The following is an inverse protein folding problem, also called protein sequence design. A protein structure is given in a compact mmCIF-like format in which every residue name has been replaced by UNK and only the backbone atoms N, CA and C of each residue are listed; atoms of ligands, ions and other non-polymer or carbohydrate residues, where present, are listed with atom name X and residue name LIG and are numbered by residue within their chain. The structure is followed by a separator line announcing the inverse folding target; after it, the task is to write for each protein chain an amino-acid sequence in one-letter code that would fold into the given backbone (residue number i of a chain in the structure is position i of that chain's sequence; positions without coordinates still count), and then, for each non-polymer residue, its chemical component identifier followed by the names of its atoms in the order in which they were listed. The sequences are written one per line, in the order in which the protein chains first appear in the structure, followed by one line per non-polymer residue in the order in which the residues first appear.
data_IF_883116726935
#
_entry.id   IF_883116726935
#
_cell.length_a   1.000
_cell.length_b   1.000
_cell.length_c   1.000
_cell.angle_alpha   90.00
_cell.angle_beta   90.00
_cell.angle_gamma   90.00
#
_symmetry.space_group_name_H-M   'P 1'
#
loop_
_entity.id
_entity.type
_entity.pdbx_description
1 polymer ?
#
# COMPACT_ATOMS: atom_id res chain seq x y z
N UNK A 1 -17.09 0.73 -39.23
CA UNK A 1 -16.95 1.68 -39.00
C UNK A 1 -16.76 2.29 -36.97
N UNK A 2 -15.51 3.60 -37.09
CA UNK A 2 -15.85 3.89 -35.65
C UNK A 2 -16.74 4.22 -35.02
N UNK A 3 -17.57 4.14 -34.00
CA UNK A 3 -18.46 4.65 -33.21
C UNK A 3 -18.21 6.52 -33.16
N UNK A 4 -18.87 7.14 -33.18
CA UNK A 4 -17.77 8.22 -32.90
C UNK A 4 -19.98 9.31 -32.24
N UNK A 5 -19.31 9.99 -31.48
CA UNK A 5 -20.48 10.92 -30.70
C UNK A 5 -19.36 12.11 -31.03
N UNK A 6 -20.73 13.25 -30.61
CA UNK A 6 -20.31 14.42 -30.25
C UNK A 6 -20.58 15.06 -28.67
N UNK A 7 -19.67 16.05 -28.67
CA UNK A 7 -19.95 17.02 -26.97
C UNK A 7 -20.90 17.57 -27.23
N UNK A 8 -21.82 17.60 -26.57
CA UNK A 8 -23.05 18.41 -26.63
C UNK A 8 -23.04 18.89 -25.28
N UNK A 9 -22.32 18.54 -23.72
CA UNK A 9 -22.23 19.69 -22.74
C UNK A 9 -20.60 19.16 -22.74
N UNK A 10 -20.30 20.26 -21.42
CA UNK A 10 -19.27 20.16 -20.79
C UNK A 10 -18.90 21.14 -19.36
N UNK A 11 -18.76 20.37 -18.69
CA UNK A 11 -19.45 20.71 -17.13
C UNK A 11 -18.16 20.47 -16.04
N UNK A 12 -16.94 21.55 -16.34
CA UNK A 12 -15.33 21.16 -15.54
C UNK A 12 -15.44 19.69 -16.59
N UNK A 13 -15.31 18.82 -15.68
CA UNK A 13 -14.27 17.28 -16.46
C UNK A 13 -15.81 16.76 -16.04
N UNK A 14 -16.63 16.99 -16.31
CA UNK A 14 -18.11 15.99 -17.07
C UNK A 14 -18.41 16.64 -18.69
N UNK A 15 -18.38 15.75 -18.95
CA UNK A 15 -18.04 15.59 -20.68
C UNK A 15 -20.04 14.91 -20.86
N UNK A 16 -20.71 15.10 -21.66
CA UNK A 16 -22.06 14.50 -22.33
C UNK A 16 -22.16 14.45 -23.59
N UNK A 17 -21.25 13.58 -24.36
CA UNK A 17 -21.67 13.02 -25.98
C UNK A 17 -22.52 12.30 -25.77
N UNK A 18 -23.43 12.72 -27.60
CA UNK A 18 -24.29 12.39 -27.71
C UNK A 18 -24.22 11.68 -29.18
N UNK A 19 -24.17 10.44 -29.17
CA UNK A 19 -24.50 9.39 -30.36
C UNK A 19 -25.77 9.68 -31.47
N UNK A 20 -25.67 9.00 -32.11
CA UNK A 20 -26.99 8.94 -33.29
C UNK A 20 -27.76 8.39 -32.79
N UNK A 21 -28.05 6.96 -32.81
CA UNK A 21 -28.93 6.25 -32.11
C UNK A 21 -28.96 5.44 -31.09
N UNK A 22 -29.53 5.02 -30.29
CA UNK A 22 -30.00 4.43 -29.10
C UNK A 22 -28.61 3.00 -29.32
N UNK A 23 -29.12 1.97 -30.19
CA UNK A 23 -28.23 1.30 -30.52
C UNK A 23 -26.67 1.49 -30.79
N UNK A 24 -26.54 2.25 -31.04
CA UNK A 24 -24.73 3.06 -30.82
C UNK A 24 -23.75 3.62 -29.18
N UNK A 25 -24.76 2.99 -28.52
CA UNK A 25 -24.10 3.95 -27.27
C UNK A 25 -23.20 2.71 -27.11
N UNK A 26 -21.92 3.88 -26.56
CA UNK A 26 -20.89 2.89 -25.71
C UNK A 26 -21.37 1.99 -24.63
N UNK A 27 -20.66 1.23 -24.18
CA UNK A 27 -20.86 0.26 -22.93
C UNK A 27 -19.85 1.33 -22.06
N UNK A 28 -20.71 1.16 -20.55
CA UNK A 28 -20.48 1.70 -19.61
C UNK A 28 -19.01 1.43 -19.08
N UNK A 29 -18.26 2.19 -18.53
CA UNK A 29 -16.72 2.08 -18.21
C UNK A 29 -15.70 2.24 -19.84
N UNK A 30 -16.56 2.06 -20.79
CA UNK A 30 -15.49 2.56 -22.07
C UNK A 30 -15.14 3.53 -22.13
N UNK A 31 -13.80 3.44 -22.56
CA UNK A 31 -12.80 4.77 -22.91
C UNK A 31 -13.48 5.36 -24.26
N UNK A 32 -13.79 7.15 -24.48
CA UNK A 32 -14.10 7.73 -25.49
C UNK A 32 -12.54 8.31 -25.76
N UNK A 33 -12.23 8.70 -26.52
CA UNK A 33 -11.30 9.73 -27.23
C UNK A 33 -11.72 10.66 -27.86
N UNK A 34 -11.23 11.73 -27.50
CA UNK A 34 -11.06 13.54 -28.07
C UNK A 34 -10.10 14.25 -28.22
N UNK A 35 -10.01 14.51 -29.77
CA UNK A 35 -8.92 14.73 -30.15
C UNK A 35 -8.64 16.33 -30.11
N UNK A 36 -7.91 16.89 -29.44
CA UNK A 36 -7.56 18.53 -29.14
C UNK A 36 -6.46 19.12 -29.84
N UNK A 37 -5.84 19.28 -30.93
CA UNK A 37 -4.97 19.35 -31.23
C UNK A 37 -4.13 18.36 -31.32
N UNK A 38 -2.93 18.48 -30.93
CA UNK A 38 -2.00 17.27 -31.15
C UNK A 38 -1.81 16.64 -29.51
N UNK A 39 -2.90 16.79 -28.95
CA UNK A 39 -3.57 16.10 -27.56
C UNK A 39 -4.96 15.22 -27.65
N UNK A 40 -4.80 14.15 -27.47
CA UNK A 40 -5.75 12.99 -26.85
C UNK A 40 -6.60 13.55 -25.71
N UNK A 41 -7.79 13.29 -25.32
CA UNK A 41 -8.01 13.70 -23.90
C UNK A 41 -9.25 12.81 -24.04
N UNK A 42 -9.37 11.39 -22.55
CA UNK A 42 -9.64 10.33 -22.55
C UNK A 42 -10.54 10.23 -22.15
N UNK A 43 -12.21 9.93 -21.66
CA UNK A 43 -12.97 10.34 -20.95
C UNK A 43 -13.95 8.71 -20.43
N UNK A 44 -13.71 8.52 -19.63
CA UNK A 44 -14.66 7.58 -19.33
C UNK A 44 -16.45 7.77 -18.96
N UNK A 45 -17.00 6.57 -19.91
CA UNK A 45 -18.56 6.40 -20.18
C UNK A 45 -19.06 6.10 -18.57
N UNK A 46 -19.71 7.06 -17.97
CA UNK A 46 -20.13 6.76 -16.45
C UNK A 46 -21.67 6.42 -16.14
N UNK A 47 -22.40 6.98 -17.51
CA UNK A 47 -23.44 6.79 -16.83
C UNK A 47 -24.38 6.90 -18.88
N UNK A 48 -25.35 6.37 -18.75
CA UNK A 48 -26.49 6.25 -19.74
C UNK A 48 -27.43 7.44 -19.19
N UNK A 49 -28.08 8.61 -20.23
CA UNK A 49 -28.55 9.79 -19.12
C UNK A 49 -29.87 9.79 -20.23
N UNK A 50 -30.13 8.92 -21.38
CA UNK A 50 -30.92 9.07 -22.00
C UNK A 50 -30.47 9.95 -22.92
N UNK A 51 -31.74 10.19 -24.34
CA UNK A 51 -31.38 10.66 -25.51
C UNK A 51 -30.27 10.54 -26.35
N UNK A 52 -29.71 9.26 -26.60
CA UNK A 52 -28.60 8.78 -27.01
C UNK A 52 -27.65 9.35 -26.76
N UNK A 53 -27.30 9.70 -25.59
CA UNK A 53 -26.14 10.75 -24.74
C UNK A 53 -25.46 9.87 -23.52
N UNK A 54 -24.39 9.90 -23.68
CA UNK A 54 -23.39 9.17 -22.41
C UNK A 54 -23.05 10.28 -21.82
N UNK A 55 -22.90 10.54 -20.72
CA UNK A 55 -22.37 11.17 -19.47
C UNK A 55 -20.69 10.69 -18.89
N UNK A 56 -19.83 11.30 -19.22
CA UNK A 56 -18.40 10.69 -19.06
C UNK A 56 -17.79 11.80 -18.24
N UNK A 57 -16.42 11.12 -17.43
CA UNK A 57 -15.39 11.50 -16.94
C UNK A 57 -14.37 11.53 -17.53
N UNK A 58 -13.56 13.12 -17.83
CA UNK A 58 -12.47 13.35 -18.33
C UNK A 58 -11.15 12.49 -17.39
N UNK A 59 -10.26 12.34 -17.69
CA UNK A 59 -9.02 11.48 -17.30
C UNK A 59 -8.04 13.17 -16.97
N UNK A 60 -7.74 14.00 -18.03
CA UNK A 60 -7.13 15.24 -17.95
C UNK A 60 -8.14 16.37 -17.55
N UNK A 61 -7.43 17.36 -17.79
CA UNK A 61 -8.19 18.80 -17.93
C UNK A 61 -8.85 19.00 -19.46
N UNK A 62 -9.79 19.43 -19.27
CA UNK A 62 -10.91 20.11 -20.32
C UNK A 62 -10.35 21.02 -21.04
N UNK A 63 -9.78 21.69 -20.50
CA UNK A 63 -10.00 23.40 -21.54
C UNK A 63 -9.78 23.18 -22.57
N UNK A 64 -9.86 24.22 -23.50
CA UNK A 64 -9.92 23.55 -25.02
C UNK A 64 -10.91 23.23 -25.61
N UNK A 65 -11.71 22.24 -25.22
CA UNK A 65 -12.70 21.44 -25.47
C UNK A 65 -13.78 22.06 -25.75
N UNK A 66 -15.12 22.45 -26.77
CA UNK A 66 -16.05 22.87 -27.07
C UNK A 66 -16.81 21.50 -27.44
N UNK A 67 -18.44 22.45 -27.46
CA UNK A 67 -19.78 21.60 -27.93
C UNK A 67 -19.37 21.07 -29.64
N UNK A 68 -19.51 20.21 -29.84
CA UNK A 68 -19.50 19.85 -31.20
C UNK A 68 -18.35 19.10 -31.76
N UNK A 69 -17.40 19.10 -31.09
CA UNK A 69 -16.27 17.83 -30.95
C UNK A 69 -16.07 16.59 -31.10
N UNK A 70 -15.75 15.61 -31.79
CA UNK A 70 -15.94 14.46 -31.94
C UNK A 70 -14.98 13.69 -31.11
N UNK A 71 -15.78 12.35 -30.10
CA UNK A 71 -15.56 11.76 -29.09
C UNK A 71 -15.38 10.31 -29.78
N UNK A 72 -14.78 9.27 -29.87
CA UNK A 72 -14.87 8.25 -30.68
C UNK A 72 -14.85 7.09 -29.59
N UNK A 73 -15.50 6.42 -29.42
CA UNK A 73 -15.43 4.87 -28.80
C UNK A 73 -14.46 4.15 -29.16
N UNK A 74 -13.48 3.92 -28.15
CA UNK A 74 -12.38 2.91 -28.15
C UNK A 74 -13.64 1.59 -28.05
N UNK A 75 -14.41 1.00 -28.01
CA UNK A 75 -14.85 -0.43 -27.53
C UNK A 75 -14.52 -1.14 -26.63
N UNK A 76 -13.15 -0.90 -25.81
CA UNK A 76 -12.64 -1.06 -24.61
C UNK A 76 -12.72 0.00 -23.58
N UNK A 77 -12.72 -0.48 -22.18
CA UNK A 77 -12.19 0.46 -20.85
C UNK A 77 -10.60 0.88 -21.41
N UNK A 78 -10.80 2.07 -20.53
CA UNK A 78 -9.15 2.19 -20.50
C UNK A 78 -8.36 1.13 -19.95
N UNK A 79 -7.14 0.88 -20.99
CA UNK A 79 -6.22 -0.60 -21.00
C UNK A 79 -4.90 0.39 -20.69
N UNK A 80 -4.01 -0.45 -20.24
CA UNK A 80 -2.75 0.06 -19.81
C UNK A 80 -1.82 -0.98 -19.87
N UNK A 81 0.05 -1.11 -20.33
CA UNK A 81 0.46 -1.91 -20.55
C UNK A 81 1.08 -2.50 -19.32
N UNK A 82 1.15 -4.03 -19.38
CA UNK A 82 1.83 -5.12 -18.37
C UNK A 82 2.53 -5.34 -19.16
N UNK A 83 3.30 -6.58 -18.01
CA UNK A 83 4.41 -7.25 -18.41
C UNK A 83 5.91 -6.47 -17.84
N UNK A 84 6.85 -7.09 -18.35
CA UNK A 84 8.24 -6.79 -18.12
C UNK A 84 8.84 -5.70 -18.32
N UNK A 85 8.23 -5.52 -19.28
CA UNK A 85 8.45 -3.79 -20.24
C UNK A 85 7.95 -2.78 -19.22
N UNK A 86 6.84 -3.19 -18.29
CA UNK A 86 6.80 -2.22 -17.21
C UNK A 86 7.23 -1.43 -15.90
N UNK A 87 8.62 -2.61 -15.99
CA UNK A 87 9.54 -2.70 -14.71
C UNK A 87 10.72 -1.60 -14.68
N UNK A 88 10.63 -1.04 -13.90
CA UNK A 88 11.61 0.49 -13.83
C UNK A 88 10.98 1.76 -14.32
N UNK A 89 9.45 1.69 -14.60
CA UNK A 89 8.90 2.95 -15.28
C UNK A 89 8.06 3.28 -14.55
N UNK A 90 7.77 4.73 -14.82
CA UNK A 90 7.27 5.70 -14.57
C UNK A 90 5.41 5.86 -15.37
N UNK A 91 4.49 5.22 -15.13
CA UNK A 91 3.28 6.06 -15.83
C UNK A 91 1.99 6.17 -15.28
N UNK A 92 1.24 7.34 -15.90
CA UNK A 92 0.41 7.49 -15.65
C UNK A 92 -1.33 6.54 -16.04
N UNK A 93 -2.63 7.60 -15.02
CA UNK A 93 -3.68 6.10 -15.21
C UNK A 93 -3.95 5.66 -16.58
N UNK A 94 -3.42 5.85 -17.74
CA UNK A 94 -4.04 6.06 -18.82
C UNK A 94 -2.79 4.69 -19.24
N UNK A 95 -1.33 4.50 -18.20
CA UNK A 95 -0.54 3.76 -18.96
C UNK A 95 0.50 4.50 -19.87
N UNK A 96 0.38 6.05 -19.81
CA UNK A 96 1.11 6.59 -20.88
C UNK A 96 2.53 6.55 -19.84
N UNK A 97 3.62 6.35 -20.43
CA UNK A 97 4.93 7.02 -19.56
C UNK A 97 4.93 8.39 -19.29
N UNK A 98 5.66 9.00 -18.53
CA UNK A 98 5.39 9.59 -17.49
C UNK A 98 7.35 9.93 -17.03
N UNK A 99 7.92 8.86 -17.65
CA UNK A 99 9.91 9.19 -17.47
C UNK A 99 10.03 10.02 -18.48
N UNK A 100 9.35 10.06 -19.38
CA UNK A 100 10.37 11.07 -20.17
C UNK A 100 11.44 10.02 -21.00
N UNK A 101 10.89 8.61 -20.97
CA UNK A 101 11.16 7.20 -22.17
C UNK A 101 10.03 6.84 -23.38
N UNK A 102 10.70 6.39 -24.00
CA UNK A 102 9.07 5.91 -25.21
C UNK A 102 8.13 4.69 -24.24
N UNK A 103 7.47 4.81 -24.99
CA UNK A 103 6.41 3.52 -24.57
C UNK A 103 6.87 2.15 -24.64
N UNK A 104 6.18 1.31 -23.60
CA UNK A 104 6.95 -0.01 -24.11
C UNK A 104 6.52 -0.45 -25.56
N UNK A 105 7.56 -0.64 -25.83
CA UNK A 105 7.18 -1.36 -27.42
C UNK A 105 6.90 -2.81 -27.20
N UNK A 106 6.00 -3.20 -27.66
CA UNK A 106 5.11 -4.80 -27.73
C UNK A 106 4.71 -4.98 -26.29
N UNK A 107 4.25 -4.45 -25.74
CA UNK A 107 4.22 -4.47 -24.51
C UNK A 107 2.81 -4.89 -24.54
N UNK A 108 1.95 -6.02 -23.69
CA UNK A 108 0.39 -6.58 -24.03
C UNK A 108 -0.71 -5.44 -23.12
N UNK A 109 -2.04 -5.11 -23.51
CA UNK A 109 -2.28 -4.09 -22.73
C UNK A 109 -3.44 -4.55 -21.91
N UNK A 110 -3.80 -4.55 -20.86
CA UNK A 110 -5.06 -4.84 -19.89
C UNK A 110 -6.14 -4.26 -19.74
N UNK A 111 -7.21 -4.23 -19.85
CA UNK A 111 -8.44 -2.98 -19.21
C UNK A 111 -7.76 -3.00 -18.14
N UNK A 112 -7.82 -2.16 -17.27
CA UNK A 112 -8.21 -1.41 -16.00
C UNK A 112 -9.30 -2.19 -14.98
N UNK A 113 -10.85 -2.19 -15.69
CA UNK A 113 -11.74 -2.86 -14.93
C UNK A 113 -11.81 -4.12 -15.23
N UNK A 114 -11.38 -5.55 -14.17
CA UNK A 114 -11.68 -6.41 -14.50
C UNK A 114 -12.37 -7.11 -13.23
N UNK A 115 -12.76 -8.56 -13.63
CA UNK A 115 -13.63 -8.52 -12.13
C UNK A 115 -12.91 -9.25 -11.12
N UNK A 116 -13.21 -9.50 -10.23
CA UNK A 116 -12.31 -10.14 -8.97
C UNK A 116 -12.10 -11.61 -9.11
N UNK A 117 -11.13 -12.44 -8.91
CA UNK A 117 -11.32 -14.15 -9.32
C UNK A 117 -12.31 -14.61 -8.66
N UNK A 118 -12.59 -15.76 -9.46
CA UNK A 118 -13.77 -16.13 -8.96
C UNK A 118 -13.89 -17.26 -8.13
N UNK A 119 -14.44 -17.42 -7.05
CA UNK A 119 -14.49 -18.40 -6.03
C UNK A 119 -13.54 -19.55 -6.01
N UNK A 120 -13.76 -20.51 -7.29
CA UNK A 120 -12.79 -21.41 -6.97
C UNK A 120 -11.22 -21.45 -7.89
N UNK A 121 -10.76 -19.72 -8.13
CA UNK A 121 -9.57 -19.54 -8.42
C UNK A 121 -8.74 -19.05 -7.50
N UNK A 122 -9.72 -18.63 -6.38
CA UNK A 122 -9.15 -18.07 -4.64
C UNK A 122 -7.90 -19.58 -3.96
N UNK A 123 -6.64 -19.32 -3.94
CA UNK A 123 -6.08 -19.81 -3.38
C UNK A 123 -6.35 -20.49 -1.66
N UNK A 124 -6.50 -21.55 -1.39
CA UNK A 124 -7.07 -21.94 0.12
C UNK A 124 -6.00 -22.22 1.31
N UNK A 125 -4.75 -21.75 1.09
CA UNK A 125 -3.48 -21.59 1.51
C UNK A 125 -3.34 -20.44 2.71
N UNK A 126 -3.48 -20.31 3.93
CA UNK A 126 -3.30 -19.40 4.78
C UNK A 126 -1.71 -19.10 4.92
N UNK A 127 -0.90 -18.57 4.39
CA UNK A 127 0.51 -18.51 4.33
C UNK A 127 1.21 -16.84 4.77
N UNK A 128 2.01 -17.33 5.64
CA UNK A 128 2.82 -16.02 6.01
C UNK A 128 3.81 -15.46 4.88
N UNK A 129 3.78 -13.71 4.33
CA UNK A 129 4.84 -13.16 3.76
C UNK A 129 5.52 -12.80 4.87
N UNK A 130 6.89 -13.79 4.87
CA UNK A 130 8.18 -13.40 5.79
C UNK A 130 8.69 -12.06 5.16
N UNK A 131 8.94 -11.03 5.96
CA UNK A 131 9.33 -9.65 5.46
C UNK A 131 10.79 -9.35 5.76
N UNK A 132 11.16 -10.48 6.65
CA UNK A 132 12.57 -9.81 6.77
C UNK A 132 12.94 -8.65 8.16
N UNK A 133 12.03 -8.42 8.36
CA UNK A 133 11.96 -7.09 9.79
C UNK A 133 10.89 -7.84 10.66
N UNK A 134 11.64 -7.97 11.86
CA UNK A 134 11.81 -8.73 13.03
C UNK A 134 9.84 -7.92 13.80
N UNK A 135 10.19 -7.31 13.60
CA UNK A 135 8.67 -6.52 14.38
C UNK A 135 7.54 -6.40 13.76
N UNK A 136 7.65 -6.58 11.89
CA UNK A 136 6.53 -7.16 11.65
C UNK A 136 6.03 -8.22 11.47
N UNK A 137 7.40 -9.01 11.25
CA UNK A 137 7.02 -10.75 11.60
C UNK A 137 6.43 -11.24 12.77
N UNK A 138 7.44 -10.74 13.66
CA UNK A 138 6.57 -11.03 14.95
C UNK A 138 5.22 -11.03 15.44
N UNK A 139 4.99 -9.84 15.66
CA UNK A 139 3.91 -9.15 15.86
C UNK A 139 2.49 -9.07 15.22
N UNK A 140 2.81 -8.28 13.99
CA UNK A 140 1.92 -7.83 12.34
C UNK A 140 1.96 -9.20 11.48
N UNK A 141 2.26 -9.87 11.22
CA UNK A 141 2.67 -10.56 10.63
C UNK A 141 1.46 -10.56 8.86
N UNK A 142 2.35 -10.54 8.21
CA UNK A 142 1.30 -9.92 6.70
C UNK A 142 0.86 -11.79 5.94
N UNK A 143 -0.05 -11.90 6.06
CA UNK A 143 -0.72 -12.63 5.10
C UNK A 143 -0.17 -12.52 3.68
N UNK A 144 -0.03 -13.83 2.96
CA UNK A 144 0.57 -14.07 1.69
C UNK A 144 -0.75 -13.51 0.85
N UNK A 145 -1.04 -12.71 0.05
CA UNK A 145 -2.20 -12.43 -0.86
C UNK A 145 -3.71 -11.63 0.23
N UNK A 146 -2.71 -10.99 1.37
CA UNK A 146 -3.37 -10.33 2.45
C UNK A 146 -3.53 -9.01 2.19
N UNK A 147 -4.01 -8.12 2.73
CA UNK A 147 -4.49 -6.68 2.73
C UNK A 147 -3.87 -6.00 3.87
N UNK A 148 -2.97 -5.12 3.62
CA UNK A 148 -1.97 -4.47 4.80
C UNK A 148 -2.57 -2.86 5.29
N UNK A 149 -2.93 -2.51 6.38
CA UNK A 149 -3.28 -0.94 6.28
C UNK A 149 -1.67 -0.37 6.65
N UNK A 150 -1.21 0.74 6.58
CA UNK A 150 0.03 1.21 6.87
C UNK A 150 -0.25 2.64 7.26
N UNK A 151 -0.42 2.86 8.73
CA UNK A 151 -0.59 4.24 9.48
C UNK A 151 0.33 4.64 9.81
N UNK A 152 0.34 5.91 9.57
CA UNK A 152 1.65 7.31 10.25
C UNK A 152 1.54 8.51 9.43
N UNK A 153 2.20 8.95 10.75
CA UNK A 153 2.14 10.41 10.39
C UNK A 153 3.21 10.91 9.36
N UNK A 154 3.96 12.17 9.08
CA UNK A 154 4.85 12.62 8.56
C UNK A 154 6.11 12.11 9.10
N UNK A 155 7.50 11.79 8.67
CA UNK A 155 9.10 11.75 8.83
C UNK A 155 8.53 10.78 9.83
N UNK A 156 7.91 9.77 10.25
CA UNK A 156 7.89 8.44 10.95
C UNK A 156 8.86 7.36 9.90
N UNK A 157 9.05 7.60 8.73
CA UNK A 157 9.92 6.34 8.12
C UNK A 157 8.84 5.66 6.91
N UNK A 158 7.98 5.90 6.86
CA UNK A 158 6.82 5.19 5.88
C UNK A 158 7.29 4.94 4.58
N UNK A 159 8.34 5.63 4.27
CA UNK A 159 8.76 5.64 2.85
C UNK A 159 10.12 4.69 2.45
N UNK A 160 10.26 4.45 3.65
CA UNK A 160 12.09 4.02 4.00
C UNK A 160 11.57 2.25 4.19
N UNK A 161 10.53 2.01 5.07
CA UNK A 161 9.65 0.95 5.19
C UNK A 161 9.55 0.27 3.64
N UNK A 162 8.60 1.20 2.93
CA UNK A 162 8.15 0.73 1.60
C UNK A 162 9.19 -0.02 1.10
N UNK A 163 10.18 0.62 0.97
CA UNK A 163 11.49 0.44 -0.01
C UNK A 163 12.01 -1.11 0.27
N UNK A 164 12.49 -0.88 1.78
CA UNK A 164 12.75 -2.18 2.69
C UNK A 164 12.00 -3.51 2.15
N UNK A 165 10.66 -3.07 2.22
CA UNK A 165 9.62 -4.74 2.08
C UNK A 165 9.69 -4.63 0.54
N UNK A 166 10.28 -3.79 -0.38
CA UNK A 166 10.36 -4.12 -1.91
C UNK A 166 11.80 -4.46 -2.14
N UNK A 167 12.66 -4.07 -1.73
CA UNK A 167 13.93 -4.72 -1.73
C UNK A 167 13.85 -6.28 -1.10
N UNK A 168 13.38 -6.68 -0.04
CA UNK A 168 13.63 -7.70 0.50
C UNK A 168 12.78 -8.91 -0.10
N UNK A 169 11.56 -8.16 -0.95
CA UNK A 169 10.61 -9.19 -1.61
C UNK A 169 11.83 -9.44 -2.91
N UNK A 170 12.28 -8.59 -3.41
CA UNK A 170 12.96 -8.66 -4.36
C UNK A 170 13.88 -9.73 -4.85
N UNK A 171 15.43 -9.35 -3.44
CA UNK A 171 16.17 -10.03 -3.14
C UNK A 171 15.90 -11.60 -2.60
N UNK A 172 14.92 -12.08 -1.57
CA UNK A 172 14.65 -13.34 -0.94
C UNK A 172 13.14 -13.83 -1.26
N UNK A 173 12.69 -13.40 -2.56
CA UNK A 173 11.36 -13.95 -3.15
C UNK A 173 11.45 -14.20 -4.66
N UNK A 174 12.47 -13.17 -5.21
CA UNK A 174 12.67 -13.01 -6.12
C UNK A 174 11.19 -12.52 -7.16
N UNK A 175 10.49 -11.85 -6.02
CA UNK A 175 8.80 -11.03 -6.43
C UNK A 175 9.22 -9.87 -7.12
N UNK A 176 7.98 -9.29 -7.87
CA UNK A 176 7.99 -7.83 -8.20
C UNK A 176 7.07 -7.13 -7.35
N UNK A 177 7.07 -5.92 -7.00
CA UNK A 177 6.26 -5.04 -7.01
C UNK A 177 5.61 -3.76 -8.14
N UNK A 178 4.86 -3.16 -7.26
CA UNK A 178 4.24 -2.06 -8.62
C UNK A 178 3.35 -1.14 -7.18
N UNK A 179 4.01 -0.01 -7.37
CA UNK A 179 3.55 1.21 -6.78
C UNK A 179 2.18 1.87 -7.35
N UNK A 180 1.39 2.16 -6.85
CA UNK A 180 0.62 3.26 -7.21
C UNK A 180 0.19 4.44 -6.34
N UNK A 181 0.79 5.51 -7.13
CA UNK A 181 0.68 6.57 -5.98
C UNK A 181 -0.49 7.44 -6.04
N UNK A 182 -1.46 7.49 -5.35
CA UNK A 182 -3.10 8.24 -5.62
C UNK A 182 -3.37 9.29 -4.90
N UNK A 183 -3.47 10.47 -5.19
CA UNK A 183 -3.48 11.93 -5.28
C UNK A 183 -2.77 12.12 -4.47
N UNK A 184 -1.10 11.65 -4.57
CA UNK A 184 0.07 12.20 -3.30
C UNK A 184 0.88 13.44 -4.14
N UNK A 185 1.51 14.35 -3.91
CA UNK A 185 2.60 15.05 -4.44
C UNK A 185 3.34 14.78 -5.48
N UNK A 186 3.43 15.46 -6.30
CA UNK A 186 4.29 14.97 -7.54
C UNK A 186 5.99 15.10 -6.97
N UNK A 187 6.23 15.63 -6.21
CA UNK A 187 7.73 15.92 -5.49
C UNK A 187 8.03 14.31 -4.76
N UNK A 188 7.03 13.72 -3.85
CA UNK A 188 7.22 12.75 -3.18
C UNK A 188 7.20 11.99 -4.45
N UNK A 189 6.47 12.04 -5.14
CA UNK A 189 6.63 10.54 -6.59
C UNK A 189 8.39 10.50 -7.09
N UNK A 190 8.45 12.09 -7.11
CA UNK A 190 9.96 11.95 -7.97
C UNK A 190 10.74 11.51 -7.08
N UNK A 191 10.99 11.99 -5.83
CA UNK A 191 12.16 11.80 -4.84
C UNK A 191 11.85 10.02 -4.22
N UNK A 192 10.29 9.28 -3.96
CA UNK A 192 10.42 8.13 -4.25
C UNK A 192 11.47 7.45 -5.49
N UNK A 193 10.82 7.67 -6.63
CA UNK A 193 11.37 7.38 -7.73
C UNK A 193 12.92 7.30 -7.59
N UNK A 194 13.72 8.48 -7.34
CA UNK A 194 15.04 8.49 -7.51
C UNK A 194 15.62 7.81 -6.06
N UNK A 195 15.03 7.66 -5.05
CA UNK A 195 15.38 7.11 -4.27
C UNK A 195 15.78 5.28 -4.35
N UNK A 196 14.45 5.09 -5.19
CA UNK A 196 14.20 3.87 -5.53
C UNK A 196 15.58 3.02 -6.56
N UNK A 197 15.74 4.29 -7.18
CA UNK A 197 16.82 3.97 -8.36
C UNK A 197 18.01 4.09 -7.55
N UNK A 198 18.56 5.03 -7.13
CA UNK A 198 19.75 4.73 -5.84
C UNK A 198 20.06 3.68 -4.77
N UNK A 199 18.63 3.05 -4.50
CA UNK A 199 18.94 1.81 -3.62
C UNK A 199 18.86 0.30 -4.56
N UNK A 200 18.50 0.59 -5.84
CA UNK A 200 18.27 -0.74 -7.12
C UNK A 200 17.40 -1.28 -6.93
N UNK A 201 16.43 -1.16 -6.44
CA UNK A 201 14.92 -1.85 -6.62
C UNK A 201 14.11 -0.85 -7.57
N UNK A 202 14.61 -0.32 -8.21
CA UNK A 202 13.71 0.30 -9.18
C UNK A 202 12.98 -0.70 -10.25
N UNK A 203 14.10 -1.55 -10.95
CA UNK A 203 14.45 -2.59 -11.71
C UNK A 203 13.54 -3.89 -11.37
N UNK A 204 13.09 -4.09 -10.43
CA UNK A 204 11.90 -4.91 -10.26
C UNK A 204 10.45 -4.29 -9.78
N UNK A 205 10.32 -2.46 -10.01
CA UNK A 205 9.64 -2.40 -9.62
C UNK A 205 8.45 -1.68 -11.12
N UNK A 206 7.42 -1.78 -11.08
CA UNK A 206 6.53 -0.94 -11.79
C UNK A 206 5.81 0.56 -10.64
N UNK A 207 6.11 1.88 -11.40
CA UNK A 207 5.28 2.89 -10.82
C UNK A 207 3.94 3.23 -11.63
N UNK A 208 3.13 3.49 -11.19
CA UNK A 208 1.73 4.57 -11.71
C UNK A 208 1.28 5.51 -10.91
N UNK A 209 1.38 6.83 -11.43
CA UNK A 209 0.89 8.29 -10.02
C UNK A 209 -0.26 8.40 -11.11
N UNK A 210 -1.07 8.87 -10.04
CA UNK A 210 -1.80 9.75 -10.51
C UNK A 210 -2.10 11.11 -9.15
N UNK A 211 -1.52 11.58 -9.39
CA UNK A 211 -0.66 12.98 -8.57
C UNK A 211 -2.13 13.81 -7.74
N UNK A 212 -2.27 14.67 -7.34
CA UNK A 212 -2.95 15.44 -6.67
C UNK A 212 -3.42 16.78 -7.37
N UNK A 213 -2.48 16.91 -8.67
CA UNK A 213 -2.71 17.93 -9.45
C UNK A 213 -3.79 17.64 -10.67
N UNK A 214 -3.87 16.33 -10.82
CA UNK A 214 -4.69 15.35 -11.75
C UNK A 214 -6.19 15.67 -11.50
N UNK A 215 -7.47 15.59 -12.11
CA UNK A 215 -8.56 15.72 -12.04
C UNK A 215 -9.03 14.63 -11.46
N UNK A 216 -10.24 13.99 -11.09
CA UNK A 216 -10.49 13.31 -9.66
C UNK A 216 -11.01 12.12 -10.53
N UNK A 217 -11.40 11.87 -11.75
CA UNK A 217 -10.91 10.69 -12.60
C UNK A 217 -9.85 10.01 -13.07
N UNK A 218 -8.88 10.59 -13.02
CA UNK A 218 -7.69 9.99 -12.87
C UNK A 218 -7.01 9.40 -11.47
N UNK A 219 -7.53 10.23 -10.28
CA UNK A 219 -6.95 9.85 -9.31
C UNK A 219 -7.91 9.16 -8.85
N UNK A 220 -9.08 8.29 -9.00
CA UNK A 220 -9.97 7.73 -8.99
C UNK A 220 -9.92 6.03 -9.96
N UNK A 221 -8.95 6.01 -10.67
CA UNK A 221 -8.81 5.20 -11.66
C UNK A 221 -7.24 4.63 -11.59
N UNK A 222 -6.35 5.45 -11.43
CA UNK A 222 -4.64 4.89 -11.01
C UNK A 222 -4.70 3.69 -10.36
N UNK A 223 -5.38 3.87 -9.30
CA UNK A 223 -4.94 2.37 -7.93
C UNK A 223 -5.43 1.32 -8.96
N UNK A 224 -6.36 1.57 -10.49
CA UNK A 224 -6.67 0.11 -10.82
C UNK A 224 -6.09 0.07 -12.25
N UNK A 225 -5.01 0.73 -12.17
CA UNK A 225 -4.19 0.90 -13.25
C UNK A 225 -2.71 -0.12 -12.35
N UNK A 226 -2.26 0.20 -11.53
CA UNK A 226 -1.22 -0.21 -11.20
C UNK A 226 -2.16 -1.53 -10.60
N UNK A 227 -3.37 -1.90 -10.24
CA UNK A 227 -3.71 -3.69 -10.16
C UNK A 227 -3.74 -4.43 -10.75
N UNK A 228 -3.92 -3.78 -11.98
CA UNK A 228 -3.96 -4.42 -12.88
C UNK A 228 -2.83 -4.97 -13.50
N UNK A 229 -1.78 -3.74 -13.41
CA UNK A 229 -0.30 -4.75 -13.80
C UNK A 229 0.04 -5.54 -12.91
N UNK A 230 -0.28 -5.94 -11.42
CA UNK A 230 -0.05 -6.47 -10.45
C UNK A 230 -0.58 -7.90 -11.25
N UNK A 231 -2.08 -7.64 -11.18
CA UNK A 231 -3.16 -9.10 -11.45
C UNK A 231 -1.99 -9.94 -12.89
N UNK A 232 -1.57 -9.29 -13.38
CA UNK A 232 -0.53 -9.64 -15.16
C UNK A 232 0.56 -10.75 -14.31
N UNK A 233 1.29 -9.78 -13.32
CA UNK A 233 2.33 -10.70 -12.78
C UNK A 233 1.71 -11.85 -12.09
N UNK A 234 0.53 -11.95 -11.25
CA UNK A 234 0.04 -13.09 -10.44
C UNK A 234 -0.71 -13.68 -11.63
N UNK A 235 -1.39 -13.48 -12.58
CA UNK A 235 -1.85 -14.76 -13.37
C UNK A 235 -1.25 -14.73 -14.57
N UNK A 236 -0.14 -14.67 -14.88
CA UNK A 236 0.48 -14.81 -16.46
C UNK A 236 1.97 -15.25 -16.45
N UNK A 237 2.27 -14.45 -15.36
CA UNK A 237 4.12 -14.79 -15.03
C UNK A 237 4.07 -15.32 -13.59
N UNK A 238 3.03 -15.98 -13.21
CA UNK A 238 2.72 -17.00 -11.65
C UNK A 238 4.28 -16.54 -10.25
N UNK A 239 3.60 -15.50 -10.29
CA UNK A 239 4.29 -14.20 -9.40
C UNK A 239 3.76 -14.36 -7.77
N UNK A 240 4.52 -13.93 -7.03
CA UNK A 240 4.12 -13.05 -5.92
C UNK A 240 4.30 -11.54 -5.64
N UNK A 241 3.16 -10.79 -5.74
CA UNK A 241 3.32 -9.70 -6.69
C UNK A 241 3.20 -8.79 -4.78
N UNK A 242 3.80 -7.53 -4.60
CA UNK A 242 3.76 -7.05 -3.83
C UNK A 242 3.10 -5.27 -4.51
N UNK A 243 1.96 -4.80 -4.18
CA UNK A 243 1.22 -3.86 -4.49
C UNK A 243 1.32 -2.91 -3.29
N UNK A 244 2.21 -1.77 -3.48
CA UNK A 244 1.67 -0.31 -2.83
C UNK A 244 0.54 0.25 -3.41
N UNK A 245 -0.36 0.84 -2.33
CA UNK A 245 -1.01 1.85 -2.81
C UNK A 245 -0.86 3.15 -1.50
N UNK A 246 -0.40 4.19 -2.27
CA UNK A 246 -0.18 5.38 -1.21
C UNK A 246 -0.91 6.82 -2.10
N UNK A 247 -1.81 7.33 -1.58
CA UNK A 247 -2.94 6.69 -0.32
C UNK A 247 -4.29 6.43 -0.73
N UNK A 248 -4.61 5.28 -0.36
CA UNK A 248 -5.92 4.79 -0.35
C UNK A 248 -7.32 5.69 0.17
N UNK A 249 -7.37 6.15 0.98
CA UNK A 249 -7.86 7.44 1.13
C UNK A 249 -8.39 8.18 -0.09
N UNK A 250 -7.07 8.73 -0.36
CA UNK A 250 -7.25 9.57 -1.84
C UNK A 250 -8.10 8.76 -2.98
N UNK A 251 -8.21 7.67 -3.16
CA UNK A 251 -8.77 7.03 -3.89
C UNK A 251 -10.75 7.04 -3.80
N UNK A 252 -10.70 7.00 -2.42
CA UNK A 252 -12.31 7.24 -1.86
C UNK A 252 -12.71 8.99 -1.90
N UNK A 253 -12.09 9.72 -1.70
CA UNK A 253 -12.21 10.88 -1.78
C UNK A 253 -12.05 11.39 -3.45
N UNK A 254 -11.42 10.88 -4.24
CA UNK A 254 -11.95 10.94 -5.77
C UNK A 254 -13.11 10.71 -6.26
N UNK A 255 -13.11 9.58 -5.94
CA UNK A 255 -14.92 9.00 -5.71
C UNK A 255 -15.66 9.53 -5.81
N UNK A 256 -16.05 10.67 -4.44
CA UNK A 256 -16.68 11.38 -3.70
C UNK A 256 -16.88 12.69 -4.76
N UNK A 257 -15.87 13.29 -4.91
CA UNK A 257 -15.66 14.29 -6.31
C UNK A 257 -16.46 13.77 -7.09
N UNK A 258 -16.11 12.57 -8.06
CA UNK A 258 -16.20 12.48 -9.48
C UNK A 258 -18.21 11.85 -8.78
N UNK A 259 -18.46 11.39 -8.07
CA UNK A 259 -20.19 11.00 -7.80
C UNK A 259 -20.65 12.71 -7.58
N UNK A 260 -20.13 13.89 -6.44
CA UNK A 260 -21.08 14.80 -6.36
C UNK A 260 -20.97 15.46 -8.25
N UNK A 261 -20.14 15.62 -8.92
CA UNK A 261 -20.09 15.72 -10.57
C UNK A 261 -20.89 15.36 -10.81
N UNK A 262 -21.37 14.02 -10.32
CA UNK A 262 -22.52 13.06 -11.62
C UNK A 262 -23.64 13.67 -10.91
N UNK A 263 -23.74 14.29 -10.11
CA UNK A 263 -25.18 14.99 -9.56
C UNK A 263 -25.87 13.72 -8.77
N UNK A 264 -24.86 12.56 -8.01
CA UNK A 264 -25.66 11.90 -6.55
C UNK A 264 -25.93 12.64 -6.06
N UNK A 265 -26.79 11.74 -4.91
CA UNK A 265 -27.50 12.25 -3.80
C UNK A 265 -26.40 11.34 -2.51
N UNK A 266 -25.35 12.35 -2.39
CA UNK A 266 -24.20 11.96 -0.91
C UNK A 266 -24.75 11.13 -0.16
N UNK A 267 -24.17 10.50 0.41
CA UNK A 267 -24.56 10.08 1.95
C UNK A 267 -23.83 10.45 3.27
N UNK A 268 -23.45 9.74 4.17
CA UNK A 268 -23.35 10.28 5.47
C UNK A 268 -21.65 10.85 4.98
N UNK A 269 -21.52 11.94 5.43
CA UNK A 269 -20.44 12.97 5.77
C UNK A 269 -20.02 13.24 4.27
N UNK A 270 -21.06 13.50 3.41
CA UNK A 270 -20.30 14.32 2.25
C UNK A 270 -20.17 12.84 1.36
N UNK A 271 -19.99 12.13 1.50
CA UNK A 271 -18.98 10.67 0.73
C UNK A 271 -20.48 9.92 0.00
N UNK A 272 -19.61 9.38 -1.22
CA UNK A 272 -20.92 8.86 -1.83
C UNK A 272 -21.32 7.41 -1.60
N UNK A 273 -22.28 7.15 -2.11
CA UNK A 273 -23.15 6.51 -1.74
C UNK A 273 -22.85 4.60 -2.16
N UNK A 274 -22.15 4.79 -3.76
CA UNK A 274 -21.31 3.69 -3.68
C UNK A 274 -19.85 3.65 -2.97
N UNK A 275 -19.25 3.92 -1.84
CA UNK A 275 -18.42 4.07 -1.41
C UNK A 275 -18.34 1.99 -0.85
N UNK A 276 -19.16 1.33 -0.49
CA UNK A 276 -18.45 0.05 -0.44
C UNK A 276 -18.85 -0.39 -1.42
N UNK A 277 -19.34 -0.61 -1.96
CA UNK A 277 -18.77 -1.23 -3.71
C UNK A 277 -17.67 -0.82 -4.63
N UNK A 278 -17.24 0.54 -4.30
CA UNK A 278 -15.78 0.89 -5.36
C UNK A 278 -14.76 0.65 -4.83
N UNK A 279 -15.19 0.27 -3.09
CA UNK A 279 -14.11 -0.56 -2.49
C UNK A 279 -13.74 -1.76 -2.42
N UNK A 280 -15.16 -2.23 -2.48
CA UNK A 280 -15.71 -3.86 -2.39
C UNK A 280 -14.83 -4.26 -4.04
N UNK A 281 -15.28 -3.38 -4.88
CA UNK A 281 -14.67 -3.75 -6.45
C UNK A 281 -13.27 -4.03 -6.52
N UNK A 282 -11.97 -2.67 -5.36
CA UNK A 282 -10.79 -2.55 -5.75
C UNK A 282 -10.21 -4.27 -4.75
N UNK A 283 -10.61 -4.03 -3.71
CA UNK A 283 -10.44 -4.63 -2.53
C UNK A 283 -10.13 -5.96 -3.24
N UNK A 284 -11.33 -6.89 -3.72
CA UNK A 284 -11.50 -8.87 -3.99
C UNK A 284 -10.88 -8.49 -5.29
N UNK A 285 -10.19 -7.78 -5.63
CA UNK A 285 -9.08 -8.11 -6.80
C UNK A 285 -8.12 -8.49 -5.85
N UNK A 286 -7.30 -8.12 -4.85
CA UNK A 286 -6.25 -8.26 -4.30
C UNK A 286 -6.38 -9.74 -3.74
N UNK A 287 -6.08 -10.46 -3.49
CA UNK A 287 -5.91 -11.75 -3.49
C UNK A 287 -4.77 -12.86 -3.47
N UNK A 288 -5.26 -13.51 -3.21
CA UNK A 288 -4.11 -15.22 -3.37
C UNK A 288 -4.92 -16.03 -4.46
N UNK A 289 -4.32 -16.25 -5.76
CA UNK A 289 -5.13 -17.44 -6.47
C UNK A 289 -4.36 -18.81 -6.17
N UNK A 290 -4.90 -19.61 -6.92
CA UNK A 290 -4.19 -20.86 -7.46
C UNK A 290 -2.69 -20.69 -8.39
N UNK A 291 -2.37 -19.94 -8.82
CA UNK A 291 -1.23 -19.07 -10.08
C UNK A 291 -0.17 -18.63 -9.28
N UNK A 292 -0.61 -17.45 -8.62
CA UNK A 292 0.27 -16.35 -7.71
C UNK A 292 -0.79 -15.66 -6.54
N UNK A 293 0.05 -14.84 -6.19
CA UNK A 293 -0.36 -13.81 -5.03
C UNK A 293 -0.35 -12.52 -5.55
N UNK A 294 -1.43 -11.43 -5.22
CA UNK A 294 -1.22 -10.10 -4.62
C UNK A 294 -1.15 -9.95 -3.30
N UNK A 295 0.19 -9.40 -2.79
CA UNK A 295 -0.26 -8.78 -1.27
C UNK A 295 0.13 -7.45 -1.02
N UNK A 296 -1.20 -6.16 -0.76
CA UNK A 296 -1.01 -5.24 -0.86
C UNK A 296 -0.78 -4.67 0.71
N UNK A 297 0.22 -3.37 0.42
CA UNK A 297 0.17 -2.17 1.58
C UNK A 297 -0.25 -1.16 1.00
N UNK A 298 -1.27 -0.53 2.41
CA UNK A 298 -2.36 0.56 1.79
C UNK A 298 -2.03 1.54 2.71
N UNK A 299 -1.03 2.63 2.12
CA UNK A 299 -1.33 3.75 3.14
C UNK A 299 -2.90 4.21 3.41
N UNK A 300 -3.11 4.76 4.73
CA UNK A 300 -4.37 4.97 5.23
C UNK A 300 -4.34 6.23 5.77
N UNK A 301 -4.80 7.31 5.41
CA UNK A 301 -5.29 8.76 6.25
C UNK A 301 -6.35 8.49 6.60
N UNK A 302 -6.31 8.96 7.76
CA UNK A 302 -7.34 9.18 8.95
C UNK A 302 -7.75 10.63 8.74
N UNK A 303 -8.73 11.00 8.20
CA UNK A 303 -8.98 12.27 8.09
C UNK A 303 -9.37 12.70 10.17
N UNK A 304 -8.89 13.92 10.37
CA UNK A 304 -8.98 14.51 12.19
C UNK A 304 -8.82 13.04 12.70
N UNK A 305 -8.04 11.99 13.03
CA UNK A 305 -7.87 10.78 13.13
C UNK A 305 -9.15 10.44 14.11
N UNK A 306 -10.19 10.40 13.26
CA UNK A 306 -11.24 9.56 13.44
C UNK A 306 -11.51 8.43 12.68
N UNK A 307 -11.61 7.18 13.44
CA UNK A 307 -11.83 6.30 12.99
C UNK A 307 -13.14 5.63 12.40
N UNK A 308 -13.91 6.42 12.83
CA UNK A 308 -15.75 6.33 12.48
C UNK A 308 -15.84 7.38 11.14
N UNK A 309 -14.70 7.63 10.91
CA UNK A 309 -15.12 8.43 9.24
C UNK A 309 -14.89 7.11 8.42
N UNK A 310 -16.49 7.24 7.37
CA UNK A 310 -17.17 6.41 6.25
C UNK A 310 -15.79 5.72 5.90
N UNK A 311 -14.45 6.60 4.91
CA UNK A 311 -13.48 5.90 4.33
C UNK A 311 -12.82 5.34 5.08
N UNK A 312 -12.47 5.40 6.80
CA UNK A 312 -10.97 4.72 7.14
C UNK A 312 -12.16 3.38 7.55
N UNK A 313 -13.05 3.30 7.67
CA UNK A 313 -14.14 2.64 8.14
C UNK A 313 -14.49 1.04 7.61
N UNK A 314 -14.57 1.93 6.03
CA UNK A 314 -14.94 0.79 5.24
C UNK A 314 -13.84 0.33 4.58
N UNK A 315 -12.41 0.88 4.41
CA UNK A 315 -11.01 0.12 3.97
C UNK A 315 -10.73 -0.44 5.41
N UNK A 316 -10.96 -1.29 6.51
CA UNK A 316 -10.65 -1.26 7.79
C UNK A 316 -11.47 -2.82 7.34
N UNK A 317 -12.55 -2.66 7.09
CA UNK A 317 -13.42 -3.87 6.51
C UNK A 317 -12.76 -4.89 5.94
N UNK A 318 -11.71 -4.83 4.85
CA UNK A 318 -10.82 -5.49 4.06
C UNK A 318 -9.67 -6.09 4.54
N UNK A 319 -8.86 -5.15 5.83
CA UNK A 319 -7.83 -5.38 6.32
C UNK A 319 -7.33 -6.68 7.03
N UNK A 320 -6.47 -7.04 6.40
CA UNK A 320 -6.13 -8.35 6.87
C UNK A 320 -4.89 -8.14 7.88
N UNK A 321 -3.94 -7.09 8.37
CA UNK A 321 -3.32 -6.77 9.21
C UNK A 321 -3.08 -5.22 9.04
N UNK A 322 -2.66 -4.53 10.32
CA UNK A 322 -2.66 -3.15 10.64
C UNK A 322 -1.13 -3.15 10.67
N UNK A 323 0.12 -2.08 9.79
CA UNK A 323 0.97 -1.33 10.68
C UNK A 323 1.07 -0.59 11.13
N UNK A 324 1.34 0.25 12.44
CA UNK A 324 1.13 0.98 12.67
C UNK A 324 2.55 1.91 13.23
N UNK A 325 3.17 3.40 12.58
CA UNK A 325 4.35 3.62 12.72
C UNK A 325 4.16 5.02 13.78
N UNK A 326 5.10 4.87 14.65
CA UNK A 326 4.34 5.80 15.69
C UNK A 326 5.78 6.79 15.77
N UNK A 327 5.08 8.00 15.72
CA UNK A 327 6.24 9.25 16.37
C UNK A 327 6.83 9.66 17.68
N UNK A 328 6.47 8.64 18.76
CA UNK A 328 6.82 8.49 19.82
C UNK A 328 8.20 7.69 19.67
N UNK A 329 8.05 6.27 19.41
CA UNK A 329 9.03 5.33 18.88
C UNK A 329 9.76 5.94 18.46
N UNK A 330 9.96 6.47 17.05
CA UNK A 330 11.07 7.33 16.51
C UNK A 330 11.57 8.47 17.33
N UNK A 331 11.15 9.23 18.18
CA UNK A 331 12.10 9.67 18.89
C UNK A 331 12.71 9.34 20.28
N UNK A 332 12.66 7.82 20.31
CA UNK A 332 13.07 7.28 21.56
C UNK A 332 14.50 6.58 20.24
N UNK A 333 14.88 6.92 18.99
CA UNK A 333 15.62 6.44 17.88
C UNK A 333 15.39 4.91 17.77
N UNK A 334 14.38 4.67 18.02
CA UNK A 334 14.23 2.85 16.92
C UNK A 334 13.32 2.94 16.01
N UNK A 335 14.20 2.32 15.00
CA UNK A 335 13.65 2.06 13.60
C UNK A 335 13.75 0.96 13.37
N UNK A 336 12.55 0.19 12.66
CA UNK A 336 11.40 1.08 11.88
C UNK A 336 10.27 1.43 13.37
N UNK A 337 10.37 2.57 13.38
CA UNK A 337 9.32 3.27 14.16
C UNK A 337 7.89 2.32 14.25
N UNK A 338 7.47 1.09 14.06
CA UNK A 338 6.31 0.47 14.39
C UNK A 338 6.21 0.40 15.70
N UNK A 339 4.95 0.64 16.21
CA UNK A 339 4.48 0.85 17.54
C UNK A 339 4.13 -1.24 17.29
N UNK A 340 4.69 -1.83 18.36
CA UNK A 340 4.09 -3.15 18.57
C UNK A 340 2.77 -3.52 19.46
N UNK A 341 2.62 -2.25 19.72
CA UNK A 341 1.23 -2.73 20.67
C UNK A 341 -0.14 -2.08 19.97
N UNK A 342 -0.16 -1.33 18.98
CA UNK A 342 -1.01 -0.75 17.97
C UNK A 342 -1.22 -1.56 17.27
N UNK A 343 0.04 -2.40 16.11
CA UNK A 343 -0.03 -3.04 15.36
C UNK A 343 -0.32 -4.48 15.30
N UNK A 344 -1.24 -4.87 14.61
CA UNK A 344 -2.32 -5.89 14.82
C UNK A 344 -2.08 -6.99 13.70
N UNK A 345 -2.67 -8.20 13.29
CA UNK A 345 -2.53 -8.99 12.58
C UNK A 345 -3.40 -10.12 12.30
N UNK A 346 -4.38 -10.29 11.58
CA UNK A 346 -5.52 -11.43 12.16
C UNK A 346 -5.13 -13.39 11.67
N UNK A 347 -3.57 -13.18 11.07
CA UNK A 347 -2.54 -14.10 11.13
C UNK A 347 -1.71 -14.62 12.12
N UNK A 348 -1.81 -13.73 13.14
CA UNK A 348 -1.48 -13.88 14.50
C UNK A 348 -2.01 -14.85 14.85
N UNK A 349 -2.14 -16.31 14.54
CA UNK A 349 -3.01 -16.94 15.08
C UNK A 349 -2.00 -18.14 15.45
N UNK A 350 -2.48 -19.33 16.29
CA UNK A 350 -1.77 -20.62 16.59
C UNK A 350 -0.96 -21.74 15.40
N UNK A 351 -2.72 -21.47 14.67
CA UNK A 351 -3.19 -22.93 13.55
C UNK A 351 -1.97 -22.37 12.14
N UNK A 352 -1.77 -20.99 12.11
CA UNK A 352 -1.07 -20.36 10.75
C UNK A 352 0.18 -20.01 11.52
N UNK A 353 0.50 -19.62 12.50
CA UNK A 353 2.35 -19.01 12.93
C UNK A 353 2.82 -20.35 13.85
N UNK A 354 1.95 -21.24 14.27
CA UNK A 354 2.80 -22.24 15.47
C UNK A 354 2.36 -21.63 17.04
N UNK A 355 2.32 -22.48 17.61
CA UNK A 355 2.22 -22.72 19.02
C UNK A 355 3.23 -21.56 19.79
N UNK A 356 4.87 -21.53 19.48
CA UNK A 356 6.21 -20.90 19.85
C UNK A 356 6.11 -19.57 18.97
N UNK A 357 5.71 -19.84 18.11
CA UNK A 357 5.86 -18.09 17.62
C UNK A 357 5.11 -17.45 18.01
N UNK A 358 3.44 -18.11 18.48
CA UNK A 358 2.11 -16.41 19.05
C UNK A 358 2.50 -17.12 20.89
N UNK A 359 3.18 -17.78 21.11
CA UNK A 359 3.15 -17.47 22.74
C UNK A 359 4.78 -16.42 22.61
N UNK A 360 5.70 -16.32 21.88
CA UNK A 360 6.37 -15.29 21.66
C UNK A 360 5.70 -13.86 21.95
N UNK A 361 5.21 -13.79 20.40
CA UNK A 361 4.72 -12.76 20.22
C UNK A 361 3.52 -12.01 21.54
N UNK A 362 2.89 -13.14 22.32
CA UNK A 362 1.74 -13.09 23.31
C UNK A 362 2.88 -11.97 24.56
N UNK A 363 3.59 -13.02 24.67
CA UNK A 363 5.12 -12.49 25.78
C UNK A 363 5.43 -11.31 25.52
N UNK A 364 6.13 -10.76 24.16
CA UNK A 364 6.59 -9.92 24.24
C UNK A 364 5.54 -8.59 24.26
N UNK A 365 4.55 -8.91 23.89
CA UNK A 365 2.91 -7.83 23.87
C UNK A 365 2.70 -7.30 25.39
N UNK A 366 2.49 -8.88 26.16
CA UNK A 366 2.43 -8.51 27.52
C UNK A 366 3.60 -7.49 28.37
N UNK A 367 4.75 -8.14 28.20
CA UNK A 367 5.74 -7.17 28.45
C UNK A 367 6.01 -6.06 28.17
N UNK A 368 5.49 -5.76 27.08
CA UNK A 368 5.18 -4.40 26.56
C UNK A 368 4.15 -3.49 27.17
N UNK A 369 2.91 -4.12 27.24
CA UNK A 369 2.66 -3.06 28.18
C UNK A 369 2.65 -3.33 29.10
N UNK A 370 2.70 -3.99 29.99
CA UNK A 370 3.42 -3.83 31.70
C UNK A 370 4.12 -2.64 31.77
N UNK A 371 5.20 -2.29 30.89
CA UNK A 371 6.16 -1.57 30.60
C UNK A 371 5.82 -0.40 30.46
N UNK A 372 4.53 -0.15 29.69
CA UNK A 372 3.79 0.90 29.18
C UNK A 372 2.87 1.90 30.70
N UNK A 373 2.63 0.64 31.30
CA UNK A 373 1.62 1.14 32.50
C UNK A 373 2.80 1.28 33.71
N UNK A 374 3.90 0.81 33.85
CA UNK A 374 4.85 0.89 34.78
C UNK A 374 5.29 3.00 34.53
N UNK A 375 5.41 3.28 33.06
CA UNK A 375 6.19 4.20 33.05
C UNK A 375 5.80 5.73 33.81
N UNK A 376 4.44 5.61 33.93
CA UNK A 376 3.99 7.38 34.79
C UNK A 376 4.26 6.60 36.02
N UNK A 377 4.75 5.36 36.69
CA UNK A 377 5.15 5.07 38.07
C UNK A 377 6.83 5.73 38.21
N UNK A 378 7.37 5.20 36.99
CA UNK A 378 9.38 5.53 36.61
C UNK A 378 8.64 7.33 36.84
N UNK A 379 8.29 7.79 36.11
CA UNK A 379 8.63 9.36 35.73
C UNK A 379 8.24 9.99 37.36
N UNK A 380 7.17 10.29 37.95
CA UNK A 380 6.80 10.37 39.15
C UNK A 380 7.59 9.48 40.56
N UNK A 381 7.94 8.48 40.53
CA UNK A 381 8.44 8.04 41.95
C UNK A 381 9.83 7.32 41.78
N UNK A 382 10.36 7.39 40.62
CA UNK A 382 11.95 6.77 40.36
C UNK A 382 11.54 5.28 39.87
N UNK A 383 12.76 4.73 39.72
CA UNK A 383 12.82 3.50 39.08
C UNK A 383 13.00 2.44 40.75
N UNK A 384 13.63 2.96 41.79
CA UNK A 384 13.71 2.65 42.86
C UNK A 384 12.39 2.31 43.91
N UNK A 385 11.31 2.64 43.17
CA UNK A 385 10.19 2.07 44.09
C UNK A 385 9.48 0.87 43.87
N UNK A 386 9.91 0.52 42.37
CA UNK A 386 10.02 -0.39 41.77
C UNK A 386 9.69 -2.05 42.30
N UNK A 387 8.62 -2.94 42.85
CA UNK A 387 9.45 -4.32 43.03
C UNK A 387 10.05 -4.69 42.46
N UNK A 388 11.16 -5.50 42.99
CA UNK A 388 12.05 -6.43 42.32
C UNK A 388 11.85 -7.42 41.22
N UNK A 389 10.25 -8.27 40.76
CA UNK A 389 9.69 -8.18 39.52
C UNK A 389 9.22 -7.31 38.77
N UNK A 390 9.19 -6.06 38.87
CA UNK A 390 8.66 -5.15 37.94
C UNK A 390 9.75 -4.60 37.20
N UNK A 391 10.93 -4.82 38.43
CA UNK A 391 12.35 -3.71 37.85
C UNK A 391 13.05 -4.92 36.94
N UNK A 392 12.51 -6.39 36.70
CA UNK A 392 12.98 -7.44 35.94
C UNK A 392 12.32 -7.11 34.52
N UNK A 393 10.78 -6.85 34.89
CA UNK A 393 10.00 -6.73 33.54
C UNK A 393 10.18 -5.53 32.69
N UNK A 394 10.71 -4.42 33.50
CA UNK A 394 11.17 -2.86 32.91
C UNK A 394 12.43 -2.88 32.51
N UNK A 395 13.64 -4.05 32.37
CA UNK A 395 14.73 -4.59 31.78
C UNK A 395 14.57 -5.35 31.00
N UNK A 396 13.53 -6.33 31.22
CA UNK A 396 13.61 -6.82 29.71
C UNK A 396 12.98 -6.37 28.64
N UNK A 397 12.23 -5.33 29.21
CA UNK A 397 11.34 -4.65 28.15
C UNK A 397 11.81 -3.46 27.33
N UNK A 398 13.37 -3.29 27.58
CA UNK A 398 13.78 -1.79 27.18
C UNK A 398 14.61 -2.67 26.14
N UNK A 399 15.41 -4.06 26.63
CA UNK A 399 15.96 -4.57 25.53
C UNK A 399 15.10 -5.62 24.27
N UNK A 400 14.16 -5.65 24.67
CA UNK A 400 12.39 -5.94 23.92
C UNK A 400 12.44 -4.99 22.60
N UNK A 401 12.31 -3.83 23.61
CA UNK A 401 11.73 -2.67 22.30
C UNK A 401 13.33 -1.99 21.30
N UNK A 402 14.35 -2.51 22.11
CA UNK A 402 15.86 -1.99 21.06
C UNK A 402 15.90 -3.57 20.27
N UNK A 403 15.41 -4.22 20.83
CA UNK A 403 15.56 -5.76 19.79
C UNK A 403 14.86 -5.48 18.39
N UNK A 404 13.76 -4.60 18.37
CA UNK A 404 12.88 -4.21 17.74
C UNK A 404 13.26 -3.57 16.58
N UNK A 405 14.28 -2.76 17.12
CA UNK A 405 15.08 -2.46 16.08
C UNK A 405 15.86 -2.78 15.03
N UNK A 406 15.98 -2.38 13.79
CA UNK A 406 16.44 -2.99 12.71
C UNK A 406 16.98 -2.34 11.81
N UNK A 407 18.01 -2.64 11.35
CA UNK A 407 19.04 -1.59 10.16
C UNK A 407 18.61 -2.16 8.90
N UNK A 408 18.38 -1.20 7.69
CA UNK A 408 17.90 -1.31 6.67
C UNK A 408 18.38 -1.28 5.37
N UNK A 409 18.49 -2.05 4.26
CA UNK A 409 19.55 -1.94 2.94
C UNK A 409 19.48 -0.63 2.37
N UNK A 410 18.00 -0.43 2.59
CA UNK A 410 17.99 0.88 1.36
C UNK A 410 18.42 1.97 2.69
N UNK A 411 18.58 1.89 4.12
CA UNK A 411 19.23 3.15 4.45
C UNK A 411 20.50 3.14 5.10
N UNK A 412 21.37 2.07 4.24
CA UNK A 412 23.20 1.81 4.62
C UNK A 412 23.97 3.14 4.19
N UNK A 413 23.32 3.69 3.71
CA UNK A 413 24.17 4.95 2.43
C UNK A 413 23.76 6.09 3.69
N UNK A 414 22.89 5.85 4.45
CA UNK A 414 22.19 7.50 5.46
C UNK A 414 22.88 7.01 6.96
N UNK A 415 22.44 5.70 7.31
CA UNK A 415 23.36 5.25 8.75
C UNK A 415 24.38 4.73 8.67
N UNK A 416 25.17 4.11 7.90
CA UNK A 416 26.35 3.77 7.82
C UNK A 416 26.63 2.56 8.38
N UNK A 417 25.39 1.76 8.46
CA UNK A 417 24.90 0.02 9.17
C UNK A 417 24.59 -0.51 8.41
N UNK A 418 25.53 -1.42 8.10
CA UNK A 418 24.79 -3.07 7.18
C UNK A 418 23.31 -3.27 7.51
N UNK A 419 22.99 -3.48 6.14
CA UNK A 419 20.91 -3.75 6.30
C UNK A 419 20.82 -5.16 6.50
N UNK A 420 19.89 -5.45 7.86
CA UNK A 420 19.72 -7.08 7.92
C UNK A 420 18.42 -7.65 7.62
N UNK A 421 18.50 -8.60 6.81
CA UNK A 421 16.95 -9.59 6.77
C UNK A 421 17.03 -10.55 7.93
N UNK A 422 16.36 -10.38 8.70
CA UNK A 422 15.88 -11.45 9.57
C UNK A 422 14.83 -12.42 9.64
N UNK A 423 15.32 -14.08 8.97
CA UNK A 423 14.29 -14.73 9.17
C UNK A 423 13.29 -14.98 10.07
N UNK A 424 12.16 -15.17 10.21
CA UNK A 424 11.43 -15.27 11.33
C UNK A 424 11.37 -15.75 12.45
N UNK A 425 12.12 -17.51 11.93
CA UNK A 425 12.64 -18.72 12.81
C UNK A 425 13.55 -17.61 13.95
N UNK A 426 14.46 -16.82 13.54
CA UNK A 426 15.87 -16.18 14.23
C UNK A 426 14.70 -15.00 14.83
N UNK A 427 13.81 -14.48 14.76
CA UNK A 427 13.06 -13.43 15.31
C UNK A 427 12.50 -14.28 16.56
N UNK A 428 11.76 -15.10 15.92
CA UNK A 428 11.08 -16.14 17.23
C UNK A 428 12.23 -16.48 18.65
N UNK A 429 13.03 -17.31 18.03
CA UNK A 429 14.37 -17.51 18.76
C UNK A 429 14.81 -16.12 19.68
N UNK A 430 15.38 -15.16 19.13
CA UNK A 430 15.76 -13.84 19.92
C UNK A 430 15.20 -13.67 20.94
N UNK A 431 13.44 -13.19 20.34
CA UNK A 431 13.00 -12.86 21.60
C UNK A 431 12.38 -13.96 22.80
N UNK A 432 12.54 -15.09 22.52
CA UNK A 432 12.24 -16.01 23.20
C UNK A 432 13.46 -16.12 24.49
N UNK A 433 14.33 -16.04 24.08
CA UNK A 433 15.65 -15.83 24.96
C UNK A 433 15.39 -14.69 25.47
N UNK A 434 15.05 -13.82 25.64
CA UNK A 434 15.15 -12.39 26.11
C UNK A 434 14.04 -12.96 27.28
N UNK A 435 13.03 -13.09 26.95
CA UNK A 435 11.58 -13.32 27.42
C UNK A 435 12.06 -14.36 28.61
N UNK A 436 12.74 -15.53 28.60
CA UNK A 436 13.10 -16.22 29.49
C UNK A 436 14.52 -15.98 29.88
N UNK A 437 15.13 -14.51 30.34
CA UNK A 437 15.81 -14.02 30.89
C UNK A 437 17.41 -14.74 30.69
N UNK A 438 17.79 -15.04 29.53
CA UNK A 438 18.81 -16.08 29.10
C UNK A 438 19.96 -14.54 29.11
N UNK A 439 19.52 -13.89 28.73
CA UNK A 439 20.13 -12.44 28.49
C UNK A 439 20.33 -11.25 28.99
N UNK A 440 19.78 -11.11 30.38
CA UNK A 440 19.51 -10.52 31.39
C UNK A 440 20.63 -9.34 31.75
N UNK A 441 22.25 -10.21 32.02
CA UNK A 441 23.33 -9.72 31.88
C UNK A 441 23.96 -8.90 30.94
N UNK A 442 23.19 -8.94 29.87
CA UNK A 442 23.42 -7.87 28.93
C UNK A 442 23.11 -6.96 28.74
N UNK A 443 24.05 -5.68 28.37
CA UNK A 443 23.47 -3.97 28.33
C UNK A 443 22.47 -4.01 27.66
N UNK A 444 21.45 -2.94 27.81
CA UNK A 444 20.25 -2.67 25.87
C UNK A 444 20.95 -2.41 25.03
N UNK A 445 22.06 -1.51 25.40
CA UNK A 445 22.44 -0.91 24.08
C UNK A 445 22.85 -2.22 23.21
N UNK A 446 23.52 -3.45 23.50
CA UNK A 446 23.56 -4.33 22.95
C UNK A 446 22.91 -4.48 21.68
N UNK A 447 21.42 -4.57 21.76
CA UNK A 447 20.25 -5.24 21.65
C UNK A 447 19.91 -4.04 20.00
N UNK A 448 20.36 -2.87 20.66
CA UNK A 448 20.07 -1.47 19.59
C UNK A 448 20.52 -1.78 18.23
N UNK A 449 19.74 -1.94 16.86
CA UNK A 449 20.18 -1.98 15.30
C UNK A 449 20.81 -3.40 15.06
N UNK A 450 20.57 -4.64 15.97
CA UNK A 450 20.95 -5.74 15.03
C UNK A 450 20.06 -6.81 14.57
N UNK A 451 20.58 -7.87 13.80
CA UNK A 451 19.17 -8.82 12.90
C UNK A 451 19.58 -9.99 14.15
N UNK A 452 20.21 -10.85 14.33
CA UNK A 452 19.70 -12.09 15.14
C UNK A 452 20.27 -11.72 16.40
N UNK A 453 19.83 -12.25 17.92
CA UNK A 453 20.30 -12.50 19.13
C UNK A 453 21.73 -12.65 19.13
N UNK A 454 22.34 -13.20 18.17
CA UNK A 454 23.86 -13.87 18.38
C UNK A 454 24.21 -13.02 17.92
N UNK A 455 23.96 -11.89 17.02
CA UNK A 455 24.81 -10.50 16.75
C UNK A 455 24.87 -9.66 18.37
N UNK A 456 23.57 -9.34 18.83
CA UNK A 456 23.70 -8.67 20.40
C UNK A 456 24.44 -9.37 21.24
N UNK A 457 24.78 -10.52 21.11
CA UNK A 457 25.44 -10.97 21.90
C UNK A 457 27.02 -10.75 21.40
N UNK A 458 27.35 -10.75 20.32
CA UNK A 458 28.93 -10.69 19.84
C UNK A 458 29.14 -8.97 20.32
N UNK A 459 27.86 -8.01 20.13
CA UNK A 459 28.03 -7.01 20.20
C UNK A 459 28.52 -6.41 21.63
N UNK A 460 27.68 -7.39 22.50
CA UNK A 460 27.84 -7.15 23.71
C UNK A 460 29.44 -7.27 24.62
N UNK A 461 30.19 -8.14 23.63
CA UNK A 461 31.26 -8.35 24.23
C UNK A 461 32.47 -7.45 23.66
N UNK A 462 31.77 -7.08 22.45
CA UNK A 462 33.14 -6.07 22.45
C UNK A 462 33.36 -5.03 22.81
N UNK A 463 31.95 -4.82 23.62
CA UNK A 463 31.84 -3.28 24.12
C UNK A 463 32.49 -3.50 25.70
N UNK A 464 32.66 -4.80 25.93
CA UNK A 464 33.73 -4.82 27.29
C UNK A 464 35.35 -4.90 27.08
#
# INVERSE_FOLDING_TARGET
MANVGKIVSIVGVVLDVKFDNENSLPNLLNALVIKLGDKEIVAEVAQHIGDDTVRCIAMSATDGLVRGMEAVDTGKPISVPVGDATLGRIFNVLGEPVDEKPAPKEAPELPIHRQAPAYNEIGNTAEILETGIKVVDLLAPYLKGGKIGLFGGAGVGKTVLIQELINNIAKQHGGISVFAGVGERTREGNDLYHEMSDSGVINKTALVFGQMNEPPGARMRVALSGLTMAEYFRDEQQQDVLLFVDNIFRFTQAGSEVSALLGRMPSAVGYQPTLATEMGNLQERITSTKRGSITSVQAVYVPADDLTDPAPATTFTHLDAKTVLSRQIASLGIYPAVDPLESTSRVLDPKIVGEEHYAVARGVQSILQRYKELQDIIAILGMDELSDEDKIIVARARKIQRFLSQSFTVAEQFTGLPGKYVPVKETVRGFKEILEGKHDDLPESAFLFVGTIDEAVAKAKESR
#
